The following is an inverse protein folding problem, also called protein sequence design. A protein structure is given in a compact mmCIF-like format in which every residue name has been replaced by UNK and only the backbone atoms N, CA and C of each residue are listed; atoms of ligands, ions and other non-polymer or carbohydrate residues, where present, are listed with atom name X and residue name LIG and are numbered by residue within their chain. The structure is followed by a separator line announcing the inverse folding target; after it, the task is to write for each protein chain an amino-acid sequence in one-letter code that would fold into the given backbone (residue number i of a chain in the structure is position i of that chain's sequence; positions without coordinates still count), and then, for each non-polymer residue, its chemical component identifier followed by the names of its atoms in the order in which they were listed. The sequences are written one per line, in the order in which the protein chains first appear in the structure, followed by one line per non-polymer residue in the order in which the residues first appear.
data_IF_612946616647
#
_entry.id   IF_612946616647
#
_cell.length_a   1.000
_cell.length_b   1.000
_cell.length_c   1.000
_cell.angle_alpha   90.00
_cell.angle_beta   90.00
_cell.angle_gamma   90.00
#
_symmetry.space_group_name_H-M   'P 1'
#
loop_
_entity.id
_entity.type
_entity.pdbx_description
1 polymer ?
#
# COMPACT_ATOMS: atom_id res chain seq x y z
N UNK A 1 19.98 22.09 29.42
CA UNK A 1 18.59 22.66 29.63
C UNK A 1 17.37 22.60 28.25
N UNK A 2 16.65 21.59 28.54
CA UNK A 2 15.63 21.31 27.54
C UNK A 2 14.87 22.24 26.91
N UNK A 3 14.90 22.04 25.40
CA UNK A 3 14.00 22.82 24.41
C UNK A 3 12.25 22.89 24.52
N UNK A 4 11.56 24.08 24.88
CA UNK A 4 10.23 23.74 24.79
C UNK A 4 9.69 23.71 23.41
N UNK A 5 8.85 22.62 23.66
CA UNK A 5 7.24 22.66 22.81
C UNK A 5 7.79 22.35 20.66
N UNK A 6 8.14 21.44 20.36
CA UNK A 6 7.51 20.70 19.12
C UNK A 6 6.12 20.68 19.55
N UNK A 7 5.26 21.42 18.84
CA UNK A 7 3.78 20.67 18.98
C UNK A 7 3.72 19.82 17.68
N UNK A 8 3.72 18.38 18.66
CA UNK A 8 3.45 17.35 17.71
C UNK A 8 1.97 17.43 16.78
N UNK A 9 1.93 18.10 15.70
CA UNK A 9 0.70 18.24 14.84
C UNK A 9 0.62 16.66 14.83
N UNK A 10 -0.86 16.95 15.37
CA UNK A 10 -1.37 15.21 14.79
C UNK A 10 -2.25 15.65 13.80
N UNK A 11 -1.54 15.52 12.30
CA UNK A 11 -2.29 15.44 11.55
C UNK A 11 -2.90 14.25 11.14
N UNK A 12 -4.39 14.41 10.94
CA UNK A 12 -5.46 13.07 11.16
C UNK A 12 -5.32 12.47 9.85
N UNK A 13 -4.82 11.31 9.60
CA UNK A 13 -4.65 10.27 8.73
C UNK A 13 -5.73 10.32 7.61
N UNK A 14 -6.84 11.53 7.34
CA UNK A 14 -7.67 11.81 5.97
C UNK A 14 -7.28 12.30 5.13
N UNK A 15 -5.80 13.34 5.23
CA UNK A 15 -5.98 14.75 4.21
C UNK A 15 -4.98 13.91 3.45
N UNK A 16 -4.13 13.08 3.18
CA UNK A 16 -2.86 12.11 2.53
C UNK A 16 -3.00 10.88 2.82
N UNK A 17 -3.09 10.45 1.28
CA UNK A 17 -2.38 8.95 1.24
C UNK A 17 -1.19 8.40 1.92
N UNK A 18 -0.71 7.63 3.01
CA UNK A 18 0.19 7.57 3.60
C UNK A 18 1.15 7.80 2.52
N UNK A 19 2.00 8.19 2.84
CA UNK A 19 3.65 8.26 2.00
C UNK A 19 3.97 6.71 2.08
N UNK A 20 3.58 5.69 0.54
CA UNK A 20 4.14 4.46 0.70
C UNK A 20 5.39 4.01 0.79
N UNK A 21 5.85 4.05 1.79
CA UNK A 21 7.25 3.49 2.26
C UNK A 21 7.59 1.80 1.67
N UNK A 22 7.72 1.95 0.42
CA UNK A 22 8.04 0.43 0.09
C UNK A 22 9.16 0.46 0.50
N UNK A 23 9.33 -0.79 1.24
CA UNK A 23 9.92 -1.79 2.01
C UNK A 23 10.88 -2.48 0.99
N UNK A 24 12.03 -2.71 1.21
CA UNK A 24 13.63 -3.38 0.47
C UNK A 24 12.41 -4.74 -0.34
N UNK A 25 12.69 -5.19 -1.19
CA UNK A 25 11.90 -6.55 -1.58
C UNK A 25 12.96 -7.69 -1.75
N UNK A 26 12.77 -8.53 -1.08
CA UNK A 26 14.44 -9.59 -1.48
C UNK A 26 14.09 -9.99 -3.16
N UNK A 27 14.94 -10.42 -3.79
CA UNK A 27 14.82 -10.54 -4.54
C UNK A 27 14.45 -11.27 -6.00
N UNK A 28 13.69 -12.37 -5.31
CA UNK A 28 12.15 -12.84 -6.07
C UNK A 28 11.14 -12.43 -5.95
N UNK A 29 11.22 -11.47 -5.82
CA UNK A 29 9.83 -10.35 -5.40
C UNK A 29 9.90 -9.25 -6.55
N UNK A 30 9.35 -8.97 -7.26
CA UNK A 30 9.31 -7.54 -7.42
C UNK A 30 7.68 -6.32 -7.46
N UNK A 31 7.81 -5.54 -6.81
CA UNK A 31 6.62 -4.45 -7.61
C UNK A 31 6.13 -4.00 -8.84
N UNK A 32 5.05 -4.47 -8.81
CA UNK A 32 4.12 -4.09 -9.78
C UNK A 32 3.10 -3.28 -9.46
N UNK A 33 2.40 -2.29 -10.52
CA UNK A 33 1.79 -1.14 -10.05
C UNK A 33 0.31 -1.50 -10.53
N UNK A 34 -1.01 -1.33 -10.57
CA UNK A 34 -2.45 -1.64 -10.63
C UNK A 34 -2.92 -0.41 -11.17
N UNK A 35 -2.45 0.49 -11.20
CA UNK A 35 -2.80 2.07 -11.11
C UNK A 35 -1.30 2.73 -12.30
N UNK A 36 -1.74 3.53 -12.90
CA UNK A 36 -0.95 4.64 -13.73
C UNK A 36 0.06 5.77 -12.57
N UNK A 37 -0.81 5.51 -11.18
CA UNK A 37 -0.90 6.99 -10.48
C UNK A 37 0.48 5.97 -9.32
N UNK A 38 0.88 5.22 -9.34
CA UNK A 38 1.56 4.55 -8.44
C UNK A 38 1.24 4.04 -7.19
N UNK A 39 -0.06 4.39 -6.83
CA UNK A 39 -0.91 4.22 -5.52
C UNK A 39 -1.11 3.16 -4.74
N UNK A 40 -1.08 2.44 -6.02
CA UNK A 40 -1.40 0.57 -5.73
C UNK A 40 -0.44 -0.49 -5.90
N UNK A 41 0.92 -0.61 -5.09
CA UNK A 41 1.82 -1.11 -5.65
C UNK A 41 1.07 -2.80 -5.33
N UNK A 42 1.66 -3.94 -5.85
CA UNK A 42 1.22 -5.02 -5.44
C UNK A 42 2.38 -5.33 -5.67
N UNK A 43 2.58 -6.38 -4.51
CA UNK A 43 3.92 -7.76 -4.77
C UNK A 43 4.05 -8.77 -5.42
N UNK A 44 4.52 -9.23 -6.38
CA UNK A 44 4.23 -10.20 -7.25
C UNK A 44 5.95 -10.94 -7.26
N UNK A 45 5.50 -12.35 -7.72
CA UNK A 45 7.36 -12.81 -8.14
C UNK A 45 7.77 -12.22 -9.31
N UNK A 46 9.20 -12.07 -9.21
CA UNK A 46 10.13 -11.72 -9.99
C UNK A 46 10.57 -12.47 -11.32
N UNK A 47 9.66 -13.84 -10.96
CA UNK A 47 10.11 -15.15 -11.87
C UNK A 47 9.36 -15.30 -12.75
N UNK A 48 8.10 -14.27 -12.84
CA UNK A 48 6.84 -14.56 -13.79
C UNK A 48 7.56 -14.14 -15.09
N UNK A 49 7.07 -14.33 -15.90
CA UNK A 49 6.75 -13.65 -17.75
C UNK A 49 5.76 -12.89 -17.82
N UNK A 50 6.75 -12.31 -18.95
CA UNK A 50 5.79 -10.59 -18.80
C UNK A 50 4.02 -11.24 -19.15
N UNK A 51 4.12 -12.66 -19.81
CA UNK A 51 2.84 -12.95 -20.38
C UNK A 51 1.56 -12.95 -18.97
N UNK A 52 2.56 -13.69 -18.15
CA UNK A 52 1.88 -13.97 -16.94
C UNK A 52 1.42 -13.07 -15.94
N UNK A 53 2.29 -11.69 -15.91
CA UNK A 53 2.22 -10.77 -15.14
C UNK A 53 1.34 -9.81 -15.62
N UNK A 54 1.44 -9.61 -17.30
CA UNK A 54 0.05 -9.09 -17.86
C UNK A 54 -1.04 -9.60 -17.33
N UNK A 55 -1.22 -11.25 -17.42
CA UNK A 55 -2.64 -11.39 -16.84
C UNK A 55 -3.11 -11.23 -15.56
N UNK A 56 -1.73 -11.19 -14.85
CA UNK A 56 -2.27 -11.06 -13.16
C UNK A 56 -2.56 -9.93 -13.03
N UNK A 57 -1.82 -8.54 -13.37
CA UNK A 57 -2.23 -7.81 -13.19
C UNK A 57 -3.53 -7.28 -13.90
N UNK A 58 -4.03 -7.63 -15.05
CA UNK A 58 -5.51 -7.41 -15.04
C UNK A 58 -6.64 -8.76 -14.64
N UNK A 59 -6.12 -9.69 -13.69
CA UNK A 59 -6.86 -10.17 -13.03
C UNK A 59 -7.09 -9.19 -11.64
N UNK A 60 -6.00 -8.84 -11.15
CA UNK A 60 -5.87 -7.71 -10.06
C UNK A 60 -6.72 -6.45 -9.73
N UNK A 61 -6.40 -5.98 -11.44
CA UNK A 61 -7.52 -4.68 -11.88
C UNK A 61 -8.87 -5.09 -11.65
N UNK A 62 -9.23 -5.94 -12.14
CA UNK A 62 -10.87 -6.33 -12.44
C UNK A 62 -10.98 -6.87 -10.82
N UNK A 63 -10.05 -6.99 -10.00
CA UNK A 63 -11.05 -7.26 -8.59
C UNK A 63 -10.26 -6.55 -7.43
N UNK A 64 -10.06 -4.93 -8.09
CA UNK A 64 -9.26 -4.25 -7.05
C UNK A 64 -10.02 -4.09 -5.94
N UNK A 65 -11.53 -3.83 -6.12
CA UNK A 65 -12.18 -3.86 -4.73
C UNK A 65 -12.19 -4.76 -3.85
N UNK A 66 -11.51 -6.01 -4.25
CA UNK A 66 -11.82 -7.60 -2.67
C UNK A 66 -10.08 -7.26 -2.71
N UNK A 67 -9.06 -6.80 -2.99
CA UNK A 67 -7.60 -6.39 -2.24
C UNK A 67 -7.63 -4.87 -2.00
N UNK A 68 -8.17 -4.46 -2.68
CA UNK A 68 -8.00 -2.66 -1.73
C UNK A 68 -8.55 -2.72 -0.70
N UNK A 69 -8.91 -3.11 0.15
CA UNK A 69 -9.23 -3.37 1.66
C UNK A 69 -9.14 -2.17 2.46
N UNK A 70 -9.87 -1.18 2.48
CA UNK A 70 -9.77 -0.22 3.11
C UNK A 70 -9.37 -0.41 4.34
N UNK A 71 -8.88 0.72 5.17
CA UNK A 71 -8.85 0.66 6.93
C UNK A 71 -9.73 0.48 7.15
N UNK A 72 -11.03 1.25 6.68
CA UNK A 72 -12.22 1.16 7.13
C UNK A 72 -13.40 -0.41 7.26
N UNK A 73 -12.74 -1.03 6.11
CA UNK A 73 -13.31 -2.41 6.21
C UNK A 73 -12.82 -3.56 7.13
N UNK A 74 -12.11 -2.98 8.03
CA UNK A 74 -11.36 -4.28 9.21
C UNK A 74 -12.43 -3.22 10.14
N UNK A 75 -13.93 -3.62 10.13
CA UNK A 75 -14.63 -3.07 11.64
C UNK A 75 -14.15 -4.69 12.80
N UNK A 76 -13.28 -3.53 13.58
CA UNK A 76 -12.86 -4.48 14.72
C UNK A 76 -11.77 -4.33 16.00
N UNK A 77 -10.22 -3.68 14.87
CA UNK A 77 -9.63 -3.19 15.42
C UNK A 77 -9.47 -1.61 15.73
N UNK A 78 -10.55 -1.17 16.52
CA UNK A 78 -10.71 0.35 17.27
C UNK A 78 -9.36 0.36 18.61
N UNK A 79 -8.61 0.92 17.93
CA UNK A 79 -7.45 1.09 19.14
C UNK A 79 -7.97 1.84 20.41
N UNK A 80 -8.91 0.82 20.86
CA UNK A 80 -9.17 1.02 22.62
C UNK A 80 -8.23 0.23 22.98
N UNK A 81 -6.74 0.74 23.61
CA UNK A 81 -6.21 1.24 24.96
C UNK A 81 -5.27 2.01 24.88
#
# INVERSE_FOLDING_TARGET
EIPPGVTKVNIPSVLKPPTLELKQLPSHLKYAYLETSQQLPVIISAALSEEQETCLLSLLKRHKKAIAWQMADIKGISPAI
#
